data_IF_079714995008
#
_entry.id   IF_079714995008
#
_cell.length_a   1.000
_cell.length_b   1.000
_cell.length_c   1.000
_cell.angle_alpha   90.00
_cell.angle_beta   90.00
_cell.angle_gamma   90.00
#
_symmetry.space_group_name_H-M   'P 1'
#
loop_
_entity.id
_entity.type
_entity.pdbx_description
1 polymer ?
#
# COMPACT_ATOMS: atom_id res chain seq x y z
N UNK A 1 -21.40 -67.19 3.72
CA UNK A 1 -20.48 -68.36 3.25
C UNK A 1 -20.18 -67.60 1.65
N UNK A 2 -19.13 -67.51 1.24
CA UNK A 2 -18.66 -67.10 0.29
C UNK A 2 -19.08 -66.53 -0.86
N UNK A 3 -18.66 -65.25 -1.36
CA UNK A 3 -17.84 -65.22 -2.44
C UNK A 3 -18.40 -65.52 -3.87
N UNK A 4 -18.43 -64.48 -5.18
CA UNK A 4 -17.25 -63.69 -5.34
C UNK A 4 -18.12 -62.79 -7.16
N UNK A 5 -17.47 -62.01 -7.11
CA UNK A 5 -17.03 -61.45 -8.99
C UNK A 5 -17.85 -61.95 -9.73
N UNK A 6 -18.05 -60.90 -11.00
CA UNK A 6 -17.58 -60.70 -11.84
C UNK A 6 -17.98 -59.43 -12.50
N UNK A 7 -17.09 -58.31 -12.53
CA UNK A 7 -16.65 -56.84 -13.71
C UNK A 7 -16.74 -57.33 -14.79
N UNK A 8 -17.48 -56.57 -15.25
CA UNK A 8 -17.43 -56.62 -16.95
C UNK A 8 -17.28 -55.00 -17.37
N UNK A 9 -15.52 -54.92 -18.03
CA UNK A 9 -15.05 -54.12 -18.48
C UNK A 9 -15.43 -54.08 -19.49
N UNK A 10 -16.38 -52.41 -20.29
CA UNK A 10 -16.55 -51.95 -21.76
C UNK A 10 -15.51 -51.33 -22.25
N UNK A 11 -14.44 -51.51 -22.57
CA UNK A 11 -13.76 -50.57 -23.49
C UNK A 11 -14.78 -49.96 -24.58
N UNK A 12 -14.66 -48.71 -24.52
CA UNK A 12 -15.60 -48.00 -25.86
C UNK A 12 -14.40 -47.44 -26.02
N UNK A 13 -13.54 -47.45 -27.24
CA UNK A 13 -12.77 -46.36 -28.01
C UNK A 13 -13.39 -45.74 -28.41
N UNK A 14 -13.10 -44.09 -28.49
CA UNK A 14 -13.43 -43.03 -29.29
C UNK A 14 -12.17 -42.78 -30.39
N UNK A 15 -11.70 -42.49 -31.42
CA UNK A 15 -11.04 -42.29 -31.94
C UNK A 15 -11.36 -41.05 -32.63
N UNK A 16 -10.97 -39.98 -32.59
CA UNK A 16 -11.20 -38.87 -32.78
C UNK A 16 -10.09 -38.86 -33.87
N UNK A 17 -10.37 -38.79 -35.19
CA UNK A 17 -9.61 -38.54 -36.29
C UNK A 17 -9.25 -37.33 -36.67
N UNK A 18 -7.80 -36.89 -36.95
CA UNK A 18 -7.52 -35.27 -37.36
C UNK A 18 -8.49 -35.30 -38.82
N UNK A 19 -8.31 -33.56 -38.40
CA UNK A 19 -9.53 -33.07 -39.64
C UNK A 19 -8.19 -31.81 -39.82
N UNK A 20 -8.16 -31.12 -41.78
CA UNK A 20 -6.83 -30.87 -41.64
C UNK A 20 -7.14 -29.52 -41.58
N UNK A 21 -5.46 -28.69 -41.25
CA UNK A 21 -5.15 -27.03 -40.98
C UNK A 21 -6.28 -26.98 -42.38
N UNK A 22 -7.27 -25.73 -41.29
CA UNK A 22 -7.52 -24.51 -42.51
C UNK A 22 -6.89 -23.33 -42.94
N UNK A 23 -6.31 -22.93 -44.11
CA UNK A 23 -5.32 -22.15 -44.50
C UNK A 23 -5.84 -20.53 -44.13
N UNK A 24 -4.87 -19.59 -43.71
CA UNK A 24 -4.82 -18.81 -43.48
C UNK A 24 -5.23 -17.79 -44.84
N UNK A 25 -6.77 -16.76 -45.35
CA UNK A 25 -6.52 -15.66 -46.04
C UNK A 25 -6.23 -14.29 -45.47
N UNK A 26 -5.81 -13.35 -46.27
CA UNK A 26 -4.79 -12.38 -45.98
C UNK A 26 -5.95 -11.04 -45.78
N UNK A 27 -6.04 -10.76 -44.61
CA UNK A 27 -6.46 -9.44 -44.13
C UNK A 27 -6.41 -8.55 -44.95
N UNK A 28 -7.15 -7.79 -45.96
CA UNK A 28 -7.19 -6.14 -46.87
C UNK A 28 -6.88 -5.28 -45.42
N UNK A 29 -6.34 -4.67 -45.37
CA UNK A 29 -6.41 -2.86 -44.95
C UNK A 29 -6.82 -2.21 -46.11
N UNK A 30 -8.27 -2.06 -45.16
CA UNK A 30 -9.04 -0.47 -45.83
C UNK A 30 -8.47 0.61 -44.89
N UNK A 31 -7.44 1.19 -45.45
CA UNK A 31 -6.93 3.06 -45.23
C UNK A 31 -8.15 3.61 -45.30
N UNK A 32 -8.99 3.46 -44.23
CA UNK A 32 -9.97 4.97 -43.81
C UNK A 32 -8.89 5.88 -43.70
N UNK A 33 -9.13 6.88 -44.32
CA UNK A 33 -8.51 8.39 -44.81
C UNK A 33 -9.50 8.86 -44.03
N UNK A 34 -9.03 9.75 -42.68
CA UNK A 34 -9.34 11.07 -42.15
C UNK A 34 -9.01 12.16 -42.50
N UNK A 35 -9.71 13.16 -42.94
CA UNK A 35 -9.16 14.57 -43.39
C UNK A 35 -8.23 15.27 -42.48
N UNK A 36 -6.98 15.70 -41.82
CA UNK A 36 -6.59 16.50 -41.76
C UNK A 36 -6.97 18.09 -42.16
N UNK A 37 -7.53 18.48 -40.63
CA UNK A 37 -8.15 19.98 -40.89
C UNK A 37 -6.42 20.40 -40.46
N UNK A 38 -5.84 21.60 -41.07
CA UNK A 38 -4.83 21.80 -40.73
C UNK A 38 -5.00 23.00 -39.80
N UNK A 39 -4.91 23.13 -38.74
CA UNK A 39 -4.65 24.36 -37.45
C UNK A 39 -3.66 25.30 -37.52
N UNK A 40 -3.57 26.26 -37.93
CA UNK A 40 -2.19 27.23 -37.98
C UNK A 40 -1.68 27.30 -36.69
N UNK A 41 -0.70 27.62 -36.57
CA UNK A 41 -0.23 27.73 -34.82
C UNK A 41 -0.63 29.20 -34.58
N UNK A 42 -1.26 29.29 -33.72
CA UNK A 42 -1.24 30.78 -32.73
C UNK A 42 -0.74 31.50 -32.19
N UNK A 43 0.03 32.77 -32.46
CA UNK A 43 0.96 33.49 -32.13
C UNK A 43 1.25 33.07 -30.65
N UNK A 44 2.62 33.18 -30.13
CA UNK A 44 2.87 33.27 -28.78
C UNK A 44 2.36 35.02 -28.41
N UNK A 45 1.87 35.38 -27.17
CA UNK A 45 1.95 36.77 -27.08
C UNK A 45 2.89 37.66 -27.11
N UNK A 46 3.35 38.40 -27.58
CA UNK A 46 4.18 39.45 -27.20
C UNK A 46 4.40 40.38 -25.73
N UNK A 47 5.21 39.96 -24.65
CA UNK A 47 5.00 40.84 -23.35
C UNK A 47 6.04 42.09 -23.58
N UNK A 48 4.49 43.02 -23.67
CA UNK A 48 5.40 44.47 -23.00
C UNK A 48 6.18 45.21 -22.23
N UNK A 49 7.14 45.49 -22.17
CA UNK A 49 7.74 46.07 -21.62
C UNK A 49 7.46 46.51 -19.94
N UNK A 50 7.60 46.06 -18.48
CA UNK A 50 7.50 46.62 -17.50
C UNK A 50 7.89 47.67 -17.40
N UNK A 51 7.50 48.53 -16.70
CA UNK A 51 7.72 49.92 -16.03
C UNK A 51 8.72 50.04 -14.93
N UNK A 52 9.95 51.02 -15.45
CA UNK A 52 10.50 51.53 -14.09
C UNK A 52 10.18 51.54 -12.78
N UNK A 53 10.98 51.02 -11.95
CA UNK A 53 10.49 51.17 -10.71
C UNK A 53 10.64 52.24 -10.02
N UNK A 54 9.46 53.36 -9.24
CA UNK A 54 9.88 54.61 -8.67
C UNK A 54 10.81 54.54 -7.48
N UNK A 55 12.18 55.56 -7.71
CA UNK A 55 12.87 55.79 -6.78
C UNK A 55 12.84 56.54 -5.24
N UNK A 56 12.42 55.69 -4.06
CA UNK A 56 12.15 55.79 -3.48
C UNK A 56 13.40 56.70 -2.30
N UNK A 57 12.96 57.62 -2.15
CA UNK A 57 14.67 58.51 -1.41
C UNK A 57 14.51 57.86 0.02
N UNK A 58 15.36 57.79 0.85
CA UNK A 58 15.96 57.01 2.11
C UNK A 58 15.83 58.64 3.22
N UNK A 59 15.37 58.53 3.79
CA UNK A 59 15.18 59.33 4.73
C UNK A 59 14.80 58.57 6.55
N UNK A 60 16.00 58.31 7.07
CA UNK A 60 16.08 57.59 8.41
C UNK A 60 15.72 58.78 9.70
N UNK A 61 14.88 58.24 10.44
CA UNK A 61 14.80 58.31 11.47
C UNK A 61 15.74 58.02 12.48
N UNK A 62 16.52 58.56 13.39
CA UNK A 62 17.07 57.75 14.71
C UNK A 62 16.17 57.38 16.28
N UNK A 63 15.75 56.14 16.17
CA UNK A 63 14.82 55.63 16.91
C UNK A 63 16.19 55.43 18.15
N UNK A 64 15.93 55.59 19.34
CA UNK A 64 17.17 55.07 20.31
C UNK A 64 16.33 54.02 20.80
N UNK A 65 16.58 51.89 20.66
CA UNK A 65 15.65 51.18 20.85
C UNK A 65 17.25 50.95 22.15
N UNK A 66 16.49 50.70 23.45
CA UNK A 66 16.32 50.02 24.31
C UNK A 66 16.33 48.62 23.93
N UNK A 67 17.52 47.91 24.37
CA UNK A 67 17.24 46.10 23.85
C UNK A 67 17.12 45.90 25.53
N UNK A 68 16.17 45.33 25.51
CA UNK A 68 15.82 43.71 26.28
C UNK A 68 15.61 42.83 25.74
N UNK A 69 16.49 41.82 26.60
CA UNK A 69 16.69 40.10 26.14
C UNK A 69 15.03 39.98 25.49
N UNK A 70 14.79 39.33 24.38
CA UNK A 70 13.79 39.13 23.58
C UNK A 70 14.41 37.40 24.13
N UNK A 71 13.52 37.15 25.44
CA UNK A 71 13.37 35.44 25.52
C UNK A 71 13.29 34.40 24.29
N UNK A 72 13.89 33.71 23.94
CA UNK A 72 13.25 32.73 22.58
C UNK A 72 11.78 32.04 23.14
N UNK A 73 11.33 32.62 21.76
CA UNK A 73 9.84 31.40 22.33
C UNK A 73 9.89 30.32 22.75
N UNK A 74 9.00 29.72 23.57
CA UNK A 74 9.44 28.00 23.81
C UNK A 74 9.03 27.37 22.68
N UNK A 75 10.14 26.49 22.36
CA UNK A 75 9.85 25.56 21.30
C UNK A 75 9.10 24.53 22.00
N UNK A 76 7.60 25.41 21.15
CA UNK A 76 6.57 24.02 21.51
C UNK A 76 6.87 22.46 20.90
N UNK A 77 7.79 21.81 21.83
CA UNK A 77 8.29 20.35 21.25
C UNK A 77 6.71 19.66 21.00
N UNK A 78 6.24 19.48 20.08
CA UNK A 78 5.18 18.73 19.38
C UNK A 78 5.17 17.03 20.01
N UNK A 79 4.42 16.69 20.79
CA UNK A 79 5.14 15.55 21.00
C UNK A 79 5.15 14.45 20.05
N UNK A 80 6.20 13.56 20.02
CA UNK A 80 6.65 12.82 18.97
C UNK A 80 5.36 12.17 18.47
N UNK A 81 5.42 12.14 17.20
CA UNK A 81 4.69 11.36 16.02
C UNK A 81 4.87 9.97 15.88
N UNK A 82 4.21 9.60 16.91
CA UNK A 82 3.84 7.92 17.38
C UNK A 82 2.70 7.54 17.14
N UNK A 83 2.60 6.48 16.40
CA UNK A 83 1.60 5.24 16.23
C UNK A 83 1.68 3.86 16.83
N UNK A 84 0.58 3.40 17.41
CA UNK A 84 0.89 1.66 17.63
C UNK A 84 0.14 0.99 16.39
N UNK A 85 0.66 0.38 16.29
CA UNK A 85 0.59 -0.78 14.97
C UNK A 85 0.52 -2.28 15.74
N UNK A 86 -0.65 -2.71 15.75
CA UNK A 86 -0.81 -4.23 16.04
C UNK A 86 -1.31 -4.97 14.61
N UNK A 87 -0.48 -5.80 14.42
CA UNK A 87 -0.41 -6.79 13.30
C UNK A 87 -1.13 -8.15 14.00
N UNK A 88 -2.08 -8.05 13.08
CA UNK A 88 -3.38 -9.30 13.35
C UNK A 88 -2.88 -10.76 12.51
N UNK A 89 -1.98 -11.01 11.80
CA UNK A 89 -1.60 -11.88 11.10
C UNK A 89 -2.09 -11.72 9.27
N UNK A 90 -2.00 -12.84 8.59
CA UNK A 90 -1.97 -12.42 7.11
C UNK A 90 -2.01 -10.62 6.40
N UNK A 91 -2.89 -10.03 6.69
CA UNK A 91 -3.06 -8.61 5.86
C UNK A 91 -3.80 -7.77 6.89
N UNK A 92 -4.12 -8.01 8.57
CA UNK A 92 -4.68 -7.46 9.23
C UNK A 92 -3.84 -6.76 10.64
N UNK A 93 -4.74 -4.87 10.29
CA UNK A 93 -3.44 -4.42 10.96
C UNK A 93 -4.97 -3.33 11.83
N UNK A 94 -4.32 -2.93 13.21
CA UNK A 94 -5.49 -2.26 13.56
C UNK A 94 -3.83 -1.17 14.52
N UNK A 95 -4.40 0.24 14.13
CA UNK A 95 -3.43 0.94 13.71
C UNK A 95 -3.78 2.66 14.77
N UNK A 96 -3.55 2.99 15.62
CA UNK A 96 -3.88 4.22 16.47
C UNK A 96 -2.90 4.60 17.13
N UNK A 97 -3.29 6.34 17.75
CA UNK A 97 -2.28 6.93 18.32
C UNK A 97 -2.55 7.42 19.80
N UNK A 98 -3.81 7.05 19.99
CA UNK A 98 -4.36 6.37 21.31
C UNK A 98 -5.32 5.82 21.51
N UNK A 99 -4.91 4.70 22.51
CA UNK A 99 -5.33 3.64 22.83
C UNK A 99 -7.22 4.04 22.93
N UNK A 100 -7.19 5.53 23.43
CA UNK A 100 -8.82 5.59 23.99
C UNK A 100 -9.34 6.85 22.78
N UNK A 101 -8.62 6.89 21.35
CA UNK A 101 -8.89 7.61 20.42
C UNK A 101 -9.37 6.54 19.30
N UNK A 102 -9.99 7.23 18.32
CA UNK A 102 -10.26 6.42 16.94
C UNK A 102 -9.41 5.47 16.62
N UNK A 103 -9.62 4.64 16.13
CA UNK A 103 -7.79 3.17 15.90
C UNK A 103 -9.20 2.80 13.71
N UNK A 104 -7.99 2.76 13.18
CA UNK A 104 -7.78 2.27 11.89
C UNK A 104 -7.70 0.67 11.93
N UNK A 105 -8.54 0.08 11.30
CA UNK A 105 -8.39 -1.25 11.13
C UNK A 105 -8.39 -1.36 9.48
N UNK A 106 -7.57 -2.23 9.03
CA UNK A 106 -7.37 -2.74 7.44
C UNK A 106 -7.29 -4.20 8.01
N UNK A 107 -8.32 -4.89 6.37
CA UNK A 107 -8.23 -6.14 5.98
C UNK A 107 -8.52 -7.03 7.58
N UNK A 108 -9.80 -6.81 8.19
CA UNK A 108 -9.92 -7.81 9.62
C UNK A 108 -10.91 -9.06 8.93
N UNK A 109 -9.73 -10.35 8.38
CA UNK A 109 -10.22 -11.39 8.52
C UNK A 109 -10.86 -11.89 9.91
N UNK A 110 -10.26 -11.79 11.13
CA UNK A 110 -10.39 -12.32 12.24
C UNK A 110 -10.69 -11.55 13.70
N UNK A 111 -11.90 -11.20 13.54
CA UNK A 111 -12.19 -9.88 15.02
C UNK A 111 -11.75 -10.28 15.75
N UNK A 112 -11.40 -11.76 16.19
CA UNK A 112 -11.39 -12.10 17.09
C UNK A 112 -9.66 -11.48 17.79
N UNK A 113 -9.09 -11.38 17.08
CA UNK A 113 -7.88 -10.62 17.21
C UNK A 113 -7.35 -8.66 17.59
N UNK A 114 -8.58 -8.54 17.27
CA UNK A 114 -8.66 -7.08 17.65
C UNK A 114 -8.32 -7.01 19.22
N UNK A 115 -7.87 -5.62 19.67
CA UNK A 115 -7.49 -5.66 20.99
C UNK A 115 -9.01 -4.94 21.82
N UNK A 116 -10.13 -4.47 21.30
CA UNK A 116 -10.80 -4.75 21.90
C UNK A 116 -11.88 -4.02 20.99
N UNK A 117 -13.39 -4.11 21.36
CA UNK A 117 -14.65 -3.65 20.67
C UNK A 117 -14.83 -2.51 20.23
N UNK A 118 -15.23 -2.69 18.42
CA UNK A 118 -15.53 -1.57 17.82
C UNK A 118 -16.45 -0.42 18.26
N UNK A 119 -16.09 0.75 17.81
CA UNK A 119 -16.81 2.02 18.07
C UNK A 119 -17.12 2.79 16.74
N UNK A 120 -18.24 3.40 17.02
CA UNK A 120 -18.67 4.13 15.96
C UNK A 120 -17.94 5.43 15.26
N UNK A 121 -16.52 5.89 16.14
CA UNK A 121 -15.19 6.39 15.85
C UNK A 121 -14.61 5.94 15.30
N UNK A 122 -13.98 4.23 15.12
CA UNK A 122 -13.31 3.74 14.68
C UNK A 122 -13.45 4.08 12.71
N UNK A 123 -12.39 3.49 12.31
CA UNK A 123 -12.39 2.87 10.80
C UNK A 123 -11.76 1.92 10.73
N UNK A 124 -13.04 1.64 9.11
CA UNK A 124 -12.86 -0.18 8.53
C UNK A 124 -12.41 -0.08 7.36
N UNK A 125 -11.16 -0.12 6.67
CA UNK A 125 -10.72 -0.19 5.29
C UNK A 125 -10.34 -1.95 4.99
N UNK A 126 -10.97 -1.98 3.55
CA UNK A 126 -10.90 -3.54 3.45
C UNK A 126 -10.30 -3.65 1.81
N UNK A 127 -9.26 -3.82 1.58
CA UNK A 127 -8.84 -4.08 0.06
C UNK A 127 -9.25 -4.81 -0.96
N UNK A 128 -9.54 -5.99 -0.29
CA UNK A 128 -10.49 -6.65 -1.18
C UNK A 128 -11.19 -7.99 -0.86
N UNK A 129 -11.80 -8.85 -1.62
CA UNK A 129 -13.19 -9.53 -1.02
C UNK A 129 -12.65 -11.19 -0.52
N UNK A 130 -11.18 -10.96 -0.76
CA UNK A 130 -10.66 -12.63 -0.41
C UNK A 130 -10.99 -12.88 1.15
N UNK A 131 -11.14 -14.54 1.26
CA UNK A 131 -11.68 -14.45 2.71
C UNK A 131 -10.59 -14.29 3.79
N UNK A 132 -8.93 -14.09 3.45
CA UNK A 132 -8.28 -13.86 4.56
C UNK A 132 -8.02 -12.23 4.54
N UNK A 133 -8.90 -11.60 4.53
CA UNK A 133 -8.84 -9.71 4.29
C UNK A 133 -10.11 -9.36 4.37
N UNK A 134 -11.39 -10.23 4.31
CA UNK A 134 -12.44 -9.84 5.19
C UNK A 134 -13.79 -11.15 5.69
N UNK A 135 -13.90 -10.48 7.06
CA UNK A 135 -15.00 -11.21 7.54
C UNK A 135 -16.28 -10.40 7.32
N UNK A 136 -17.29 -11.10 6.52
CA UNK A 136 -18.55 -10.48 6.08
C UNK A 136 -19.21 -10.20 6.81
N UNK A 137 -19.24 -11.07 7.87
CA UNK A 137 -20.56 -10.37 8.91
C UNK A 137 -19.84 -9.70 9.56
N UNK A 138 -18.67 -9.12 10.33
CA UNK A 138 -17.77 -8.20 10.78
C UNK A 138 -17.39 -6.88 9.78
N UNK A 139 -17.61 -6.96 9.09
CA UNK A 139 -17.77 -5.92 8.04
C UNK A 139 -19.27 -5.44 7.91
N UNK A 140 -20.08 -6.03 7.57
CA UNK A 140 -21.42 -5.56 7.41
C UNK A 140 -21.87 -4.99 8.77
N UNK A 141 -21.26 -5.34 9.78
CA UNK A 141 -22.31 -4.80 11.48
C UNK A 141 -21.24 -3.87 11.87
N UNK A 142 -20.12 -3.58 11.30
CA UNK A 142 -19.11 -2.37 12.03
C UNK A 142 -19.39 -1.23 11.91
N UNK A 143 -20.02 -0.36 13.46
CA UNK A 143 -20.69 0.35 13.26
C UNK A 143 -20.05 2.21 13.17
N UNK A 144 -18.68 1.86 12.40
CA UNK A 144 -17.85 3.35 12.23
C UNK A 144 -18.02 3.48 10.28
N UNK A 145 -17.10 4.13 10.41
CA UNK A 145 -17.08 4.64 8.53
C UNK A 145 -16.32 3.56 8.19
N UNK A 146 -16.20 3.65 6.61
CA UNK A 146 -15.95 2.42 6.22
C UNK A 146 -14.95 2.83 4.51
N UNK A 147 -13.85 2.14 3.80
CA UNK A 147 -13.52 2.45 2.61
C UNK A 147 -13.84 0.80 2.23
N UNK A 148 -14.62 0.35 1.72
CA UNK A 148 -14.89 -0.96 1.44
C UNK A 148 -14.40 -1.35 -0.31
N UNK A 149 -13.40 -1.69 -0.94
CA UNK A 149 -13.27 -2.08 -2.51
C UNK A 149 -13.16 -0.98 -3.29
N UNK A 150 -13.10 0.32 -2.79
CA UNK A 150 -12.81 1.65 -3.35
C UNK A 150 -11.63 2.54 -3.47
N UNK A 151 -11.47 3.24 -4.18
CA UNK A 151 -11.19 3.95 -4.49
C UNK A 151 -11.55 5.47 -3.72
N UNK A 152 -11.18 6.17 -2.92
CA UNK A 152 -12.05 7.71 -2.37
C UNK A 152 -10.73 8.13 -1.25
N UNK A 153 -11.32 8.99 -0.10
CA UNK A 153 -10.93 9.77 0.62
C UNK A 153 -11.83 9.25 1.83
N UNK A 154 -11.24 9.39 3.35
CA UNK A 154 -11.99 9.71 4.41
C UNK A 154 -11.17 10.57 5.15
N UNK A 155 -11.58 11.26 6.30
CA UNK A 155 -11.23 12.33 6.96
C UNK A 155 -11.52 12.34 8.21
N UNK A 156 -10.95 12.37 9.84
CA UNK A 156 -11.42 12.21 10.63
C UNK A 156 -10.58 12.29 11.73
N UNK A 157 -10.75 12.76 12.73
CA UNK A 157 -10.21 13.01 14.10
C UNK A 157 -8.49 13.05 13.61
N UNK A 158 -8.39 14.10 12.74
CA UNK A 158 -6.56 13.70 12.50
C UNK A 158 -5.84 12.40 12.01
N UNK A 159 -7.29 11.86 11.18
CA UNK A 159 -6.55 10.67 10.69
C UNK A 159 -7.04 11.11 8.99
N UNK A 160 -6.24 11.36 7.91
CA UNK A 160 -6.46 10.98 6.66
C UNK A 160 -6.28 9.40 5.99
N UNK A 161 -7.23 9.24 5.17
CA UNK A 161 -6.92 8.39 4.65
C UNK A 161 -7.15 8.41 2.57
N UNK A 162 -6.66 7.66 1.91
CA UNK A 162 -7.12 7.89 0.65
C UNK A 162 -6.44 6.67 0.24
N UNK A 163 -7.34 6.14 -0.46
CA UNK A 163 -7.57 4.74 -1.10
C UNK A 163 -6.92 5.12 -3.10
N UNK A 164 -6.50 4.31 -3.38
CA UNK A 164 -6.16 3.80 -4.84
C UNK A 164 -6.30 2.84 -5.41
N UNK A 165 -6.71 2.69 -6.46
CA UNK A 165 -7.09 1.66 -7.37
C UNK A 165 -5.88 0.72 -7.73
N UNK A 166 -6.10 -0.29 -6.90
CA UNK A 166 -4.67 -1.17 -7.78
C UNK A 166 -5.11 -2.44 -8.77
N UNK A 167 -4.41 -3.62 -8.75
CA UNK A 167 -4.77 -4.99 -9.05
C UNK A 167 -4.10 -6.12 -8.16
N UNK A 168 -5.32 -6.96 -8.16
CA UNK A 168 -4.60 -8.56 -7.35
C UNK A 168 -3.98 -9.47 -8.63
N UNK A 169 -4.03 -8.83 -9.73
CA UNK A 169 -3.34 -9.21 -10.64
C UNK A 169 -2.43 -8.59 -11.97
N UNK A 170 -1.42 -9.06 -12.31
CA UNK A 170 -0.91 -8.21 -13.59
C UNK A 170 -1.53 -8.37 -14.80
N UNK A 171 -1.83 -6.77 -15.02
CA UNK A 171 -2.35 -6.42 -16.00
C UNK A 171 -4.18 -6.49 -16.48
N UNK A 172 -4.58 -6.65 -14.78
CA UNK A 172 -6.18 -6.13 -14.72
C UNK A 172 -6.46 -4.70 -14.54
N UNK A 173 -7.44 -4.39 -15.03
CA UNK A 173 -7.72 -2.83 -15.30
C UNK A 173 -8.04 -3.25 -13.85
N UNK A 174 -7.46 -1.37 -13.16
CA UNK A 174 -7.37 -0.39 -12.16
C UNK A 174 -8.96 0.07 -11.92
N UNK A 175 -9.59 -0.17 -11.17
CA UNK A 175 -10.90 0.56 -11.47
C UNK A 175 -10.94 1.36 -10.46
N UNK A 176 -11.76 2.37 -10.23
CA UNK A 176 -12.25 2.89 -8.94
C UNK A 176 -13.23 2.43 -7.82
N UNK A 177 -14.06 1.49 -8.49
CA UNK A 177 -14.76 0.99 -7.32
C UNK A 177 -14.92 -0.30 -7.83
N UNK A 178 -15.18 -1.23 -7.08
CA UNK A 178 -15.47 -2.90 -7.17
C UNK A 178 -13.80 -3.64 -8.08
N UNK A 179 -13.08 -2.89 -8.42
CA UNK A 179 -12.02 -3.67 -8.66
C UNK A 179 -11.45 -4.64 -7.70
N UNK A 180 -10.00 -5.28 -8.32
CA UNK A 180 -9.71 -6.41 -7.61
C UNK A 180 -8.81 -6.53 -6.14
N UNK A 181 -7.96 -4.88 -6.16
CA UNK A 181 -7.60 -4.50 -5.51
C UNK A 181 -7.41 -3.33 -4.97
N UNK A 182 -7.32 -3.07 -3.29
CA UNK A 182 -6.64 -0.97 -3.22
C UNK A 182 -5.37 -1.11 -2.41
N UNK A 183 -4.97 -0.18 -2.41
CA UNK A 183 -3.88 0.60 -1.76
C UNK A 183 -4.33 1.27 -1.03
N UNK A 184 -4.40 1.73 0.38
CA UNK A 184 -4.86 2.34 1.64
C UNK A 184 -3.55 3.15 1.88
N UNK A 185 -3.94 4.64 1.84
CA UNK A 185 -2.85 5.51 2.17
C UNK A 185 -3.14 5.62 3.66
N UNK A 186 -2.57 6.02 4.86
CA UNK A 186 -2.88 6.32 5.84
C UNK A 186 -2.30 7.46 6.94
N UNK A 187 -2.69 8.79 7.06
CA UNK A 187 -1.94 9.60 7.53
C UNK A 187 -2.34 10.04 8.62
N UNK A 188 -1.08 9.57 9.62
CA UNK A 188 -1.41 9.68 11.14
C UNK A 188 -0.51 10.28 12.17
N UNK A 189 -0.66 11.58 12.76
CA UNK A 189 0.11 12.28 13.25
C UNK A 189 1.51 12.48 12.69
N UNK A 190 1.06 12.55 11.94
CA UNK A 190 2.42 12.71 10.62
C UNK A 190 3.10 11.87 10.16
N UNK A 191 3.12 10.56 10.81
CA UNK A 191 3.81 9.73 9.68
C UNK A 191 2.46 8.83 8.67
N UNK A 192 3.00 8.60 7.70
CA UNK A 192 2.62 8.32 6.49
C UNK A 192 2.44 6.64 6.43
N UNK A 193 1.30 5.72 6.73
CA UNK A 193 1.79 4.25 6.35
C UNK A 193 1.01 4.44 5.43
N UNK A 194 1.22 2.95 4.31
CA UNK A 194 1.10 2.18 3.29
C UNK A 194 0.48 1.18 3.11
N UNK A 195 -1.29 0.59 3.15
CA UNK A 195 -1.03 -0.84 3.49
C UNK A 195 -2.06 -1.33 1.38
N UNK A 196 -0.54 -2.21 1.26
CA UNK A 196 -0.88 -2.74 -0.34
C UNK A 196 -1.97 -3.52 -0.28
N UNK A 197 -2.63 -4.09 0.00
CA UNK A 197 -3.61 -5.35 0.31
C UNK A 197 -2.65 -6.70 -0.39
N UNK A 198 -2.91 -7.45 -1.76
CA UNK A 198 -2.65 -8.04 -2.55
C UNK A 198 -2.44 -7.97 -3.91
N UNK A 199 -1.52 -6.56 -4.12
CA UNK A 199 -0.93 -5.80 -5.07
C UNK A 199 -0.09 -7.16 -6.28
N UNK A 200 -0.82 -7.19 -7.39
CA UNK A 200 -0.25 -7.96 -8.20
C UNK A 200 0.75 -7.48 -9.33
N UNK A 201 0.57 -6.11 -9.30
CA UNK A 201 1.37 -5.68 -10.38
C UNK A 201 2.34 -5.72 -10.19
N UNK A 202 3.43 -5.21 -11.79
CA UNK A 202 4.93 -5.53 -11.67
C UNK A 202 5.25 -3.97 -11.62
N UNK A 203 4.70 -3.37 -11.62
CA UNK A 203 5.34 -1.85 -10.98
C UNK A 203 4.08 -0.98 -10.60
N UNK A 204 4.35 0.10 -9.86
CA UNK A 204 3.44 1.19 -9.54
C UNK A 204 3.31 2.04 -11.22
N UNK A 205 2.19 2.68 -11.09
CA UNK A 205 1.67 3.45 -12.15
C UNK A 205 2.63 4.87 -11.74
N UNK A 206 2.79 5.89 -12.11
CA UNK A 206 3.43 7.68 -12.04
C UNK A 206 2.06 8.02 -11.50
N UNK A 207 1.16 7.92 -11.69
CA UNK A 207 -0.40 8.44 -10.69
C UNK A 207 -0.21 8.02 -9.25
N UNK A 208 0.38 6.62 -9.11
CA UNK A 208 0.04 5.98 -7.69
C UNK A 208 1.41 6.18 -7.26
N UNK A 209 2.50 6.66 -7.47
CA UNK A 209 3.33 6.92 -7.29
C UNK A 209 3.44 8.23 -6.73
N UNK A 210 2.88 9.31 -7.31
CA UNK A 210 2.55 10.71 -7.36
C UNK A 210 1.31 11.01 -5.93
N UNK A 211 0.74 9.80 -5.92
CA UNK A 211 -0.20 9.97 -4.97
C UNK A 211 0.55 9.45 -3.62
N UNK A 212 1.32 8.31 -3.77
CA UNK A 212 2.00 7.77 -2.43
C UNK A 212 2.88 8.76 -1.64
N UNK A 213 3.94 9.18 -2.27
CA UNK A 213 4.79 10.34 -2.06
C UNK A 213 6.17 9.62 -1.38
N UNK A 214 6.34 10.28 0.13
CA UNK A 214 6.84 9.72 0.69
C UNK A 214 6.60 8.65 1.76
N UNK A 215 6.36 7.91 2.08
CA UNK A 215 6.03 6.96 2.66
C UNK A 215 7.27 6.43 3.64
N UNK A 216 6.57 6.61 5.00
CA UNK A 216 7.30 6.16 6.49
C UNK A 216 7.19 4.76 6.82
N UNK A 217 6.06 4.00 6.64
CA UNK A 217 5.73 2.69 6.53
C UNK A 217 4.98 2.16 5.93
N UNK A 218 5.59 1.02 4.66
CA UNK A 218 5.27 0.38 3.85
C UNK A 218 4.40 -1.30 4.30
N UNK A 219 3.12 -1.36 3.79
CA UNK A 219 2.91 -2.70 4.50
C UNK A 219 2.12 -3.46 3.37
N UNK A 220 3.10 -4.32 2.72
CA UNK A 220 2.87 -5.29 1.78
C UNK A 220 3.34 -6.45 1.75
N UNK A 221 2.57 -8.02 0.52
CA UNK A 221 2.57 -9.04 0.40
C UNK A 221 4.48 -9.11 -0.26
N UNK A 222 5.10 -10.12 0.34
CA UNK A 222 6.12 -10.50 -0.47
C UNK A 222 6.43 -11.67 -1.05
N UNK A 223 5.21 -12.99 -0.74
CA UNK A 223 4.76 -14.33 -1.72
C UNK A 223 3.09 -14.57 -1.45
N UNK A 224 2.40 -14.73 -2.64
CA UNK A 224 1.75 -14.98 -2.40
C UNK A 224 1.17 -15.74 -3.87
N UNK A 225 0.41 -16.79 -4.04
CA UNK A 225 0.17 -17.61 -5.68
C UNK A 225 -1.04 -16.72 -6.05
N UNK A 226 -2.16 -16.16 -5.14
CA UNK A 226 -2.97 -15.65 -5.64
C UNK A 226 -2.57 -14.24 -6.76
N UNK A 227 -2.05 -13.83 -6.50
CA UNK A 227 -1.69 -12.41 -6.95
C UNK A 227 0.23 -12.75 -7.68
N UNK A 228 0.14 -14.24 -8.01
CA UNK A 228 1.68 -14.37 -8.43
C UNK A 228 2.77 -13.81 -8.30
N UNK A 229 2.80 -13.52 -6.93
CA UNK A 229 3.55 -12.84 -5.82
C UNK A 229 5.19 -13.56 -5.67
N UNK A 230 5.94 -13.43 -6.02
CA UNK A 230 6.97 -14.93 -5.29
C UNK A 230 8.45 -14.78 -5.22
N UNK A 231 9.41 -15.29 -5.06
CA UNK A 231 11.17 -14.95 -5.25
C UNK A 231 11.66 -15.20 -6.65
N UNK A 232 10.84 -15.54 -7.40
CA UNK A 232 11.25 -16.20 -8.76
C UNK A 232 11.36 -14.93 -9.80
N UNK A 233 9.87 -14.15 -9.57
CA UNK A 233 9.60 -12.64 -10.34
C UNK A 233 10.13 -11.45 -9.88
N UNK A 234 10.00 -11.45 -8.33
CA UNK A 234 10.29 -10.52 -6.99
C UNK A 234 9.89 -9.26 -7.53
N UNK A 235 8.55 -9.23 -7.88
CA UNK A 235 7.51 -8.17 -8.61
C UNK A 235 7.29 -7.08 -6.73
N UNK A 236 7.38 -8.27 -5.72
CA UNK A 236 6.98 -7.35 -4.03
C UNK A 236 8.43 -6.39 -3.98
N UNK A 237 9.75 -7.26 -4.18
CA UNK A 237 11.01 -6.16 -4.14
C UNK A 237 10.77 -4.69 -5.05
N UNK A 238 10.55 -5.16 -5.93
CA UNK A 238 10.82 -4.09 -7.15
C UNK A 238 9.83 -2.91 -6.53
N UNK A 239 8.70 -3.09 -6.28
CA UNK A 239 7.55 -2.04 -5.67
C UNK A 239 8.08 -1.38 -4.93
N UNK A 240 8.83 -2.67 -3.78
CA UNK A 240 9.56 -1.09 -2.45
C UNK A 240 10.50 -0.30 -2.85
N UNK A 241 11.61 -1.29 -3.72
CA UNK A 241 12.83 -0.51 -4.58
C UNK A 241 12.28 0.78 -5.56
N UNK A 242 11.04 0.83 -5.89
CA UNK A 242 10.38 2.19 -6.68
C UNK A 242 10.04 3.17 -5.75
N UNK A 243 9.48 2.64 -4.38
CA UNK A 243 8.76 3.37 -3.19
C UNK A 243 10.11 3.96 -2.24
N UNK A 244 10.77 3.43 -1.87
CA UNK A 244 12.04 3.11 -1.07
C UNK A 244 10.83 4.14 0.25
N UNK A 245 10.29 3.13 0.60
CA UNK A 245 9.98 3.38 2.39
C UNK A 245 11.15 3.39 3.45
N UNK A 246 10.62 4.27 4.30
CA UNK A 246 11.14 3.91 5.68
C UNK A 246 12.05 2.70 6.42
N UNK A 247 10.44 1.89 6.55
CA UNK A 247 10.14 0.79 6.78
C UNK A 247 9.16 -0.35 5.64
N UNK A 248 9.64 -1.44 5.58
CA UNK A 248 8.81 -2.18 5.33
C UNK A 248 8.10 -3.36 5.91
N UNK A 249 7.21 -3.29 6.25
CA UNK A 249 6.54 -4.52 7.27
C UNK A 249 5.78 -6.08 6.58
N UNK A 250 6.22 -6.52 5.78
CA UNK A 250 5.96 -7.44 5.14
C UNK A 250 4.53 -8.36 5.46
N UNK A 251 3.69 -8.55 4.73
CA UNK A 251 2.42 -9.35 4.72
C UNK A 251 2.85 -10.72 3.61
N UNK A 252 2.61 -11.92 3.90
CA UNK A 252 2.11 -12.71 2.87
C UNK A 252 3.44 -13.23 2.66
N UNK A 253 4.44 -13.89 3.56
CA UNK A 253 5.95 -14.11 3.47
C UNK A 253 6.09 -15.41 3.81
N UNK A 254 7.34 -16.35 2.98
CA UNK A 254 7.99 -17.04 2.99
C UNK A 254 9.52 -16.93 3.39
N UNK A 255 10.44 -18.26 3.51
CA UNK A 255 11.67 -18.26 3.81
C UNK A 255 12.69 -17.49 2.76
N UNK A 256 11.55 -17.92 1.43
CA UNK A 256 12.47 -17.50 0.16
C UNK A 256 12.79 -16.12 -0.27
N UNK A 257 11.51 -15.49 0.13
CA UNK A 257 11.19 -14.29 -0.12
C UNK A 257 11.50 -13.46 1.00
N UNK A 258 11.57 -13.63 1.90
CA UNK A 258 12.46 -13.03 3.46
C UNK A 258 13.80 -13.25 3.16
N UNK A 259 14.48 -14.17 2.45
CA UNK A 259 16.28 -13.90 2.38
C UNK A 259 16.59 -12.96 0.78
N UNK A 260 15.85 -13.23 0.15
CA UNK A 260 15.65 -12.14 -0.70
C UNK A 260 15.73 -10.59 -0.54
N UNK A 261 14.74 -10.54 0.48
CA UNK A 261 14.47 -9.23 1.08
C UNK A 261 15.35 -8.56 2.10
N UNK A 262 16.08 -9.88 3.27
CA UNK A 262 17.04 -9.27 3.69
C UNK A 262 18.74 -9.07 3.26
N UNK A 263 18.61 -9.73 2.02
CA UNK A 263 19.82 -9.23 1.33
C UNK A 263 19.54 -7.90 0.84
N UNK A 264 18.18 -7.07 0.23
CA UNK A 264 17.97 -6.17 0.32
C UNK A 264 18.18 -4.74 0.91
N UNK A 265 18.00 -5.26 2.25
CA UNK A 265 17.26 -4.26 2.81
C UNK A 265 17.78 -4.84 4.44
N UNK A 266 18.38 -4.20 5.32
CA UNK A 266 18.85 -4.37 7.38
C UNK A 266 17.14 -4.85 7.61
N UNK A 267 17.31 -5.96 8.05
CA UNK A 267 15.92 -7.46 8.63
C UNK A 267 16.10 -6.92 10.05
N UNK A 268 14.96 -7.00 10.63
CA UNK A 268 14.99 -7.25 11.95
C UNK A 268 13.43 -7.84 12.26
N UNK A 269 13.21 -8.00 13.32
CA UNK A 269 11.82 -9.02 13.76
C UNK A 269 11.51 -8.73 15.71
N UNK A 270 10.09 -8.77 15.78
CA UNK A 270 9.43 -8.41 16.89
C UNK A 270 8.59 -9.30 16.99
N UNK A 271 8.86 -10.62 18.61
CA UNK A 271 8.00 -11.57 18.92
C UNK A 271 6.58 -10.78 19.31
N UNK A 272 6.43 -9.55 19.60
CA UNK A 272 5.23 -8.76 19.44
C UNK A 272 4.54 -8.28 18.90
N UNK A 273 3.29 -8.88 18.48
CA UNK A 273 2.66 -8.56 17.01
C UNK A 273 2.18 -6.74 17.64
N UNK A 274 1.95 -5.96 18.35
CA UNK A 274 1.78 -4.50 18.83
C UNK A 274 3.21 -3.91 19.21
N UNK A 275 3.06 -3.04 18.36
CA UNK A 275 4.69 -1.66 17.91
C UNK A 275 4.52 -0.51 18.14
N UNK A 276 5.03 0.45 19.26
CA UNK A 276 5.16 1.68 18.78
C UNK A 276 5.86 2.16 17.87
N UNK A 277 5.53 2.82 17.30
CA UNK A 277 6.26 3.50 16.09
C UNK A 277 6.84 4.86 15.95
N UNK A 278 7.26 5.16 16.57
CA UNK A 278 8.11 7.15 16.29
C UNK A 278 8.65 7.32 15.01
N UNK A 279 8.16 8.38 14.52
CA UNK A 279 9.14 9.07 13.44
C UNK A 279 10.25 9.03 13.46
N UNK A 280 10.63 9.66 14.45
CA UNK A 280 11.79 9.94 15.21
C UNK A 280 13.08 8.15 15.72
N UNK A 281 12.23 7.29 15.67
CA UNK A 281 13.08 5.95 15.39
C UNK A 281 13.08 5.23 13.96
N UNK A 282 12.38 5.83 13.00
CA UNK A 282 12.70 5.24 11.71
C UNK A 282 13.72 5.57 10.84
N UNK A 283 14.83 5.01 10.79
CA UNK A 283 16.07 5.10 9.76
C UNK A 283 15.80 5.86 7.91
N UNK A 284 15.95 6.44 7.63
CA UNK A 284 16.25 7.43 6.52
C UNK A 284 16.56 6.23 5.12
N UNK A 285 17.25 5.18 5.61
CA UNK A 285 17.09 4.23 4.41
C UNK A 285 16.54 3.24 4.84
N UNK A 286 15.77 2.20 3.59
CA UNK A 286 14.96 1.65 3.88
C UNK A 286 14.86 0.39 4.63
N UNK A 287 14.46 -0.02 5.86
CA UNK A 287 14.75 -1.44 6.25
C UNK A 287 13.41 -2.45 6.68
N UNK A 288 13.39 -3.73 6.60
CA UNK A 288 12.30 -4.61 6.97
C UNK A 288 12.31 -5.25 8.22
N UNK A 289 11.19 -5.39 8.75
CA UNK A 289 10.51 -5.50 10.51
C UNK A 289 9.83 -6.96 9.90
N UNK A 290 9.82 -7.96 9.99
CA UNK A 290 9.22 -9.27 10.37
C UNK A 290 8.85 -8.94 11.60
N UNK A 291 7.01 -9.70 11.58
CA UNK A 291 5.96 -9.41 12.45
C UNK A 291 5.35 -11.11 12.46
N UNK A 292 4.83 -11.24 13.73
CA UNK A 292 3.86 -12.13 14.08
C UNK A 292 4.17 -13.92 13.47
N UNK A 293 3.30 -14.73 13.07
CA UNK A 293 3.97 -15.71 12.67
C UNK A 293 5.55 -15.58 11.87
N UNK A 294 5.78 -14.71 11.18
CA UNK A 294 7.08 -14.57 10.36
C UNK A 294 8.28 -14.19 11.29
N UNK A 295 8.00 -13.39 12.35
CA UNK A 295 9.15 -13.04 13.44
C UNK A 295 9.76 -14.43 14.18
N UNK A 296 8.55 -15.43 14.49
CA UNK A 296 9.05 -16.57 14.65
C UNK A 296 9.47 -17.79 14.38
N UNK A 297 9.72 -17.44 13.49
CA UNK A 297 10.26 -18.84 12.41
C UNK A 297 11.19 -18.70 11.38
N UNK A 298 11.15 -17.35 11.11
CA UNK A 298 12.74 -16.53 9.86
C UNK A 298 13.39 -16.67 11.15
N UNK A 299 13.67 -15.55 11.70
CA UNK A 299 14.97 -15.44 12.46
C UNK A 299 15.56 -16.58 13.17
N UNK A 300 15.25 -18.11 13.21
CA UNK A 300 15.97 -18.97 13.03
C UNK A 300 16.88 -19.31 11.83
N UNK A 301 16.31 -19.25 10.65
CA UNK A 301 17.69 -19.43 9.82
C UNK A 301 17.75 -17.73 8.84
N UNK A 302 17.59 -16.79 9.16
CA UNK A 302 18.73 -15.38 9.22
C UNK A 302 18.80 -14.83 10.19
N UNK A 303 19.51 -14.34 9.98
CA UNK A 303 20.74 -13.14 11.15
C UNK A 303 19.99 -12.09 11.17
N UNK A 304 19.03 -11.84 12.21
CA UNK A 304 17.87 -10.75 11.99
C UNK A 304 17.86 -9.95 13.49
N UNK A 305 18.15 -8.66 13.61
CA UNK A 305 18.55 -8.16 15.32
C UNK A 305 16.63 -7.44 15.82
N UNK A 306 16.89 -7.87 16.73
CA UNK A 306 15.58 -7.61 17.23
C UNK A 306 14.89 -5.89 17.24
N UNK A 307 13.78 -5.76 16.94
CA UNK A 307 13.40 -4.41 16.62
C UNK A 307 13.50 -3.90 18.18
N UNK A 308 14.45 -2.36 17.86
CA UNK A 308 14.25 -1.77 19.72
C UNK A 308 15.84 -2.04 20.12
N UNK A 309 16.56 -3.06 19.77
CA UNK A 309 17.77 -3.50 20.49
C UNK A 309 18.88 -2.44 19.72
#
# INVERSE_FOLDING_TARGET
MMKQLWIMLIFLGLLVSCGPAAETAPMVETVSSHPTTDVPPTAAPTQAPLPPAPTVTSQRPTETTTTSPTAEPPTVTSPPACITLIYGENAQFEIFSDPAGPRVFVDVYDPTKLTGPVSASDILLTTHTHWDHVNEAFQASFPGEQIFVQAGSLSRDGIHIQGLASSHNAGENLQPEGGTNYIYIIDLTGLRLVHFGDIGQASLTDEQLSALGAVDIAITQLNNSYSEMNAANQKGLRLMEQLQPRLIIPTHVNLDTAKLAVAHWPGWYSETPSLEICQSALSAETQILFLGQSAQTIPRYLDLSHWGE
#
